data_IF_677668053557
#
_entry.id   IF_677668053557
#
_cell.length_a   1.000
_cell.length_b   1.000
_cell.length_c   1.000
_cell.angle_alpha   90.00
_cell.angle_beta   90.00
_cell.angle_gamma   90.00
#
_symmetry.space_group_name_H-M   'P 1'
#
loop_
_entity.id
_entity.type
_entity.pdbx_description
1 polymer ?
#
# COMPACT_ATOMS: atom_id res chain seq x y z
N UNK A 1 -25.15 10.07 -42.00
CA UNK A 1 -23.49 10.37 -41.36
C UNK A 1 -23.85 10.74 -39.86
N UNK A 2 -24.27 9.25 -38.70
CA UNK A 2 -24.56 9.27 -38.09
C UNK A 2 -23.79 8.39 -36.72
N UNK A 3 -23.33 8.35 -36.88
CA UNK A 3 -22.19 6.53 -35.98
C UNK A 3 -21.07 6.97 -35.17
N UNK A 4 -20.15 8.05 -35.42
CA UNK A 4 -19.18 8.00 -34.72
C UNK A 4 -18.66 8.87 -33.00
N UNK A 5 -20.39 9.23 -32.93
CA UNK A 5 -19.80 9.33 -31.20
C UNK A 5 -19.75 8.68 -29.98
N UNK A 6 -19.91 7.43 -29.87
CA UNK A 6 -20.00 6.09 -29.27
C UNK A 6 -18.62 5.68 -28.94
N UNK A 7 -17.90 5.47 -29.79
CA UNK A 7 -16.49 4.67 -30.08
C UNK A 7 -15.72 5.53 -29.17
N UNK A 8 -15.39 6.51 -28.61
CA UNK A 8 -14.83 7.55 -27.57
C UNK A 8 -14.44 6.75 -26.14
N UNK A 9 -15.89 7.00 -25.69
CA UNK A 9 -16.30 6.59 -23.91
C UNK A 9 -15.42 5.19 -23.85
N UNK A 10 -15.69 3.57 -25.06
CA UNK A 10 -15.75 2.67 -24.29
C UNK A 10 -13.93 2.68 -24.50
N UNK A 11 -13.32 3.01 -25.73
CA UNK A 11 -12.10 3.58 -25.65
C UNK A 11 -10.98 3.92 -24.54
N UNK A 12 -11.57 4.96 -24.56
CA UNK A 12 -11.06 5.61 -22.94
C UNK A 12 -11.18 5.02 -21.78
N UNK A 13 -12.29 4.35 -21.93
CA UNK A 13 -12.37 3.04 -20.47
C UNK A 13 -11.56 2.35 -20.47
N UNK A 14 -11.49 1.45 -21.54
CA UNK A 14 -10.87 0.35 -21.81
C UNK A 14 -8.96 0.97 -21.76
N UNK A 15 -8.35 1.81 -22.13
CA UNK A 15 -7.27 2.77 -21.64
C UNK A 15 -7.48 2.37 -20.36
N UNK A 16 -8.20 3.17 -19.77
CA UNK A 16 -7.89 3.42 -17.79
C UNK A 16 -7.88 2.12 -17.59
N UNK A 17 -8.51 1.46 -17.43
CA UNK A 17 -8.52 0.05 -16.94
C UNK A 17 -7.71 -0.95 -17.22
N UNK A 18 -6.94 -1.09 -18.74
CA UNK A 18 -6.05 -1.75 -18.81
C UNK A 18 -4.75 -0.69 -18.18
N UNK A 19 -4.40 0.37 -17.95
CA UNK A 19 -3.26 1.29 -17.44
C UNK A 19 -3.29 1.37 -15.83
N UNK A 20 -4.32 1.06 -15.26
CA UNK A 20 -4.44 1.01 -13.67
C UNK A 20 -3.93 -0.26 -13.44
N UNK A 21 -4.58 -1.61 -14.05
CA UNK A 21 -4.74 -2.79 -14.18
C UNK A 21 -3.07 -3.29 -14.70
N UNK A 22 -2.48 -3.01 -15.62
CA UNK A 22 -1.19 -3.21 -15.85
C UNK A 22 0.24 -2.13 -14.85
N UNK A 23 -0.23 -1.31 -14.63
CA UNK A 23 0.14 -0.56 -13.12
C UNK A 23 0.58 -2.00 -12.20
N UNK A 24 -0.45 -1.80 -11.90
CA UNK A 24 -1.11 -3.01 -10.03
C UNK A 24 -0.19 -4.57 -10.21
N UNK A 25 -0.01 -4.93 -11.64
CA UNK A 25 0.56 -5.42 -12.17
C UNK A 25 1.86 -5.83 -12.32
N UNK A 26 2.64 -5.01 -12.86
CA UNK A 26 3.55 -4.40 -12.98
C UNK A 26 4.74 -4.09 -11.51
N UNK A 27 4.27 -3.72 -10.75
CA UNK A 27 4.28 -3.52 -9.20
C UNK A 27 4.73 -4.30 -8.65
N UNK A 28 3.35 -5.47 -8.87
CA UNK A 28 3.66 -6.76 -7.84
C UNK A 28 4.41 -7.71 -8.12
N UNK A 29 4.36 -8.17 -9.78
CA UNK A 29 4.75 -9.40 -10.00
C UNK A 29 6.38 -9.10 -9.81
N UNK A 30 7.13 -8.46 -9.78
CA UNK A 30 8.71 -8.39 -9.41
C UNK A 30 9.19 -9.14 -8.16
N UNK A 31 7.71 -8.68 -7.41
CA UNK A 31 7.86 -9.71 -5.65
C UNK A 31 7.86 -11.29 -6.43
N UNK A 32 8.04 -11.78 -7.38
CA UNK A 32 8.06 -13.09 -7.54
C UNK A 32 9.40 -13.73 -7.67
N UNK A 33 10.44 -12.34 -7.96
CA UNK A 33 11.69 -12.68 -7.30
C UNK A 33 12.81 -13.17 -6.36
N UNK A 34 11.48 -12.53 -5.08
CA UNK A 34 12.26 -13.30 -3.79
C UNK A 34 12.00 -14.60 -3.97
N UNK A 35 11.41 -15.58 -4.25
CA UNK A 35 11.62 -16.74 -4.35
C UNK A 35 12.82 -17.51 -4.84
N UNK A 36 13.93 -16.54 -5.39
CA UNK A 36 15.12 -17.03 -5.87
C UNK A 36 15.91 -16.43 -5.51
N UNK A 37 15.29 -14.90 -5.16
CA UNK A 37 16.76 -13.67 -4.77
C UNK A 37 15.96 -13.16 -3.00
N UNK A 38 15.95 -13.67 -1.96
CA UNK A 38 15.19 -13.05 -1.18
C UNK A 38 15.88 -11.35 -0.53
N UNK A 39 15.02 -10.50 -0.26
CA UNK A 39 15.36 -9.63 0.13
C UNK A 39 16.44 -9.12 1.75
N UNK A 40 16.59 -8.63 1.80
CA UNK A 40 17.28 -7.77 2.96
C UNK A 40 16.50 -7.70 3.77
N UNK A 41 16.59 -8.08 5.13
CA UNK A 41 15.60 -8.31 6.54
C UNK A 41 16.70 -7.70 7.49
N UNK A 42 16.80 -6.42 7.82
CA UNK A 42 16.78 -6.02 9.12
C UNK A 42 16.67 -6.55 10.54
N UNK A 43 15.36 -7.16 10.58
CA UNK A 43 14.81 -8.25 11.73
C UNK A 43 14.87 -7.43 12.84
N UNK A 44 13.60 -6.23 12.13
CA UNK A 44 13.53 -5.33 13.10
C UNK A 44 11.61 -4.75 12.31
N UNK A 45 10.85 -4.44 13.29
CA UNK A 45 9.46 -3.69 13.55
C UNK A 45 9.28 -2.13 13.39
N UNK A 46 9.26 -1.29 13.05
CA UNK A 46 8.30 -0.07 13.65
C UNK A 46 7.38 0.48 13.30
N UNK A 47 7.17 1.08 13.99
CA UNK A 47 5.57 2.07 13.91
C UNK A 47 6.14 3.52 12.74
N UNK A 48 4.88 4.18 12.61
CA UNK A 48 5.42 5.03 11.61
C UNK A 48 6.15 6.53 12.04
N UNK A 49 6.65 5.97 13.67
CA UNK A 49 6.84 7.03 14.39
C UNK A 49 8.45 7.14 14.47
N UNK A 50 9.03 5.68 13.90
CA UNK A 50 10.39 4.88 13.96
C UNK A 50 10.15 4.30 15.52
N UNK A 51 9.14 4.10 16.11
CA UNK A 51 9.18 3.62 17.26
C UNK A 51 9.36 1.71 17.26
N UNK A 52 10.58 1.35 17.37
CA UNK A 52 10.91 -0.63 17.46
C UNK A 52 9.78 -1.42 18.37
N UNK A 53 9.09 -1.41 17.52
CA UNK A 53 7.73 -2.11 18.21
C UNK A 53 8.54 -3.80 18.43
N UNK A 54 9.04 -4.40 17.36
CA UNK A 54 9.41 -5.94 17.34
C UNK A 54 10.94 -6.39 17.01
N UNK A 55 11.94 -6.91 17.58
CA UNK A 55 13.26 -7.55 16.92
C UNK A 55 13.27 -8.60 17.03
N UNK A 56 13.57 -9.11 16.02
CA UNK A 56 13.53 -11.02 15.70
C UNK A 56 15.18 -11.40 16.53
N UNK A 57 14.73 -12.41 18.09
CA UNK A 57 16.33 -12.74 18.37
C UNK A 57 16.80 -13.29 16.67
N UNK A 58 18.44 -13.09 17.60
CA UNK A 58 19.49 -13.36 17.02
C UNK A 58 19.85 -12.48 15.25
N UNK A 59 18.05 -12.02 15.72
CA UNK A 59 18.72 -11.20 13.73
C UNK A 59 19.47 -9.84 14.02
N UNK A 60 19.66 -8.98 12.38
CA UNK A 60 20.63 -8.01 12.48
C UNK A 60 20.54 -6.91 13.68
N UNK A 61 18.55 -6.68 13.90
CA UNK A 61 18.41 -5.27 14.19
C UNK A 61 19.38 -5.81 16.12
N UNK A 62 18.81 -7.07 16.32
CA UNK A 62 19.06 -7.52 17.93
C UNK A 62 20.71 -7.96 17.55
N UNK A 63 21.06 -8.04 17.37
CA UNK A 63 22.47 -8.21 17.01
C UNK A 63 23.26 -6.81 16.96
N UNK A 64 22.71 -5.72 16.40
CA UNK A 64 23.43 -4.61 16.70
C UNK A 64 22.94 -3.83 18.12
N UNK A 65 21.89 -4.35 19.00
CA UNK A 65 21.79 -3.87 20.18
C UNK A 65 20.47 -3.02 19.75
N UNK A 66 19.80 -3.21 19.09
CA UNK A 66 18.51 -2.47 18.56
C UNK A 66 17.61 -3.16 19.70
N UNK A 67 16.26 -2.96 20.17
CA UNK A 67 15.61 -3.36 21.90
C UNK A 67 13.94 -3.00 21.08
N UNK A 68 12.72 -3.59 21.19
CA UNK A 68 11.80 -2.93 21.53
C UNK A 68 11.80 -1.92 22.10
N UNK A 69 10.77 -0.66 21.83
CA UNK A 69 10.63 0.66 22.85
C UNK A 69 11.91 1.28 22.46
N UNK A 70 13.12 0.81 21.64
CA UNK A 70 13.69 1.97 21.04
C UNK A 70 13.18 3.46 20.26
N UNK A 71 13.19 4.00 19.66
CA UNK A 71 13.05 4.67 18.82
C UNK A 71 14.51 5.27 17.74
N UNK A 72 13.81 5.06 16.47
CA UNK A 72 14.66 5.58 15.35
C UNK A 72 14.65 6.99 15.49
N UNK A 73 15.70 7.63 15.77
CA UNK A 73 15.70 9.44 15.22
C UNK A 73 15.75 9.59 13.87
N UNK A 74 14.72 9.63 12.89
CA UNK A 74 14.38 9.87 11.85
C UNK A 74 15.51 11.07 11.33
N UNK A 75 15.26 12.30 12.14
CA UNK A 75 16.11 13.35 12.01
C UNK A 75 17.51 13.07 11.69
N UNK A 76 18.27 12.77 12.74
CA UNK A 76 19.66 12.05 12.92
C UNK A 76 19.77 11.12 12.16
N UNK A 77 19.38 10.67 10.97
CA UNK A 77 19.56 9.09 10.55
C UNK A 77 19.54 9.90 8.67
N UNK A 78 20.73 9.77 8.51
CA UNK A 78 20.90 10.13 6.66
C UNK A 78 19.52 9.89 5.90
N UNK A 79 19.41 10.74 5.11
CA UNK A 79 18.34 10.72 4.29
C UNK A 79 17.73 9.71 3.60
N UNK A 80 18.96 8.90 2.78
CA UNK A 80 18.73 8.03 2.19
C UNK A 80 18.65 6.50 2.59
N UNK A 81 18.58 6.77 4.12
CA UNK A 81 17.91 5.27 5.40
C UNK A 81 17.09 5.35 5.67
N UNK A 82 16.05 7.41 5.94
CA UNK A 82 15.46 7.06 6.58
C UNK A 82 14.05 6.55 6.24
N UNK A 83 13.35 6.13 4.94
CA UNK A 83 12.88 5.22 4.42
C UNK A 83 12.63 3.43 5.27
N UNK A 84 13.70 3.33 5.38
CA UNK A 84 14.69 1.94 5.56
C UNK A 84 14.66 1.91 7.35
N UNK A 85 14.56 2.90 7.62
CA UNK A 85 14.00 3.08 9.15
C UNK A 85 13.00 2.72 9.91
N UNK A 86 11.73 3.12 8.69
CA UNK A 86 10.33 2.26 9.04
C UNK A 86 10.37 1.17 8.35
N UNK A 87 10.97 0.09 7.38
CA UNK A 87 10.05 -0.22 6.93
C UNK A 87 11.24 -1.81 6.96
N UNK A 88 12.48 -1.30 7.63
CA UNK A 88 13.73 -2.58 7.80
C UNK A 88 13.74 -3.83 6.60
N UNK A 89 13.31 -3.45 5.64
CA UNK A 89 13.94 -4.34 4.44
C UNK A 89 14.12 -3.59 3.12
N UNK A 90 15.66 -4.05 2.65
CA UNK A 90 16.41 -3.69 1.37
C UNK A 90 15.94 -4.89 -0.04
N UNK A 91 16.64 -3.98 -1.24
CA UNK A 91 16.39 -5.35 -2.03
C UNK A 91 17.41 -6.43 -2.07
N UNK A 92 18.47 -6.40 -1.57
CA UNK A 92 18.94 -7.68 -1.04
C UNK A 92 19.99 -7.77 0.17
N UNK A 93 19.80 -9.11 0.92
CA UNK A 93 21.00 -9.72 1.67
C UNK A 93 22.52 -9.13 1.86
N UNK A 94 22.93 -8.88 2.83
CA UNK A 94 24.23 -8.17 2.74
C UNK A 94 24.27 -6.56 2.84
N UNK A 95 22.89 -5.62 2.33
CA UNK A 95 22.84 -4.60 2.72
C UNK A 95 23.53 -3.85 3.87
N UNK A 96 24.59 -2.87 4.20
CA UNK A 96 24.57 -2.11 5.10
C UNK A 96 23.34 -1.43 5.01
N UNK A 97 22.53 -0.81 6.81
CA UNK A 97 22.10 0.10 6.91
C UNK A 97 22.58 0.64 8.32
N UNK A 98 22.49 2.28 8.60
CA UNK A 98 22.88 2.90 8.86
C UNK A 98 21.85 3.95 9.92
N UNK A 99 21.93 3.61 11.32
CA UNK A 99 20.43 4.40 11.93
C UNK A 99 21.22 5.55 12.99
N UNK A 100 19.97 6.29 13.10
CA UNK A 100 20.65 6.65 14.58
C UNK A 100 19.42 6.32 15.46
N UNK A 101 19.73 5.50 16.87
CA UNK A 101 19.21 5.69 17.79
C UNK A 101 18.62 6.44 19.34
N UNK A 102 17.74 6.75 19.26
CA UNK A 102 17.34 7.02 20.35
C UNK A 102 17.08 5.89 21.63
N UNK A 103 18.33 5.79 22.47
CA UNK A 103 17.81 4.91 23.87
C UNK A 103 18.22 5.23 25.45
N UNK A 104 17.35 5.38 26.15
CA UNK A 104 17.76 5.80 27.24
C UNK A 104 18.18 7.24 27.70
N UNK A 105 17.38 8.17 26.76
CA UNK A 105 18.02 9.28 26.49
C UNK A 105 19.38 9.77 25.52
N UNK A 106 20.14 8.53 25.34
CA UNK A 106 21.26 9.06 24.32
C UNK A 106 20.93 8.65 22.61
N UNK A 107 21.42 9.34 21.75
CA UNK A 107 21.22 9.11 20.02
C UNK A 107 22.65 8.68 20.11
N UNK A 108 22.36 7.25 19.87
CA UNK A 108 23.98 6.43 19.21
C UNK A 108 23.38 6.03 17.94
N UNK A 109 24.46 6.00 17.30
CA UNK A 109 24.61 5.49 15.83
C UNK A 109 24.53 4.00 15.55
N UNK A 110 24.01 3.58 15.07
CA UNK A 110 24.18 1.71 14.82
C UNK A 110 24.08 1.12 13.60
N UNK A 111 25.02 0.61 13.05
CA UNK A 111 24.74 0.00 11.40
C UNK A 111 24.50 -1.45 11.82
N UNK A 112 24.09 -2.03 10.69
CA UNK A 112 23.80 -3.34 10.80
C UNK A 112 23.79 -3.90 9.45
N UNK A 113 24.20 -5.54 8.81
CA UNK A 113 24.34 -6.14 7.80
C UNK A 113 22.55 -6.59 7.73
N UNK A 114 21.72 -6.75 6.73
CA UNK A 114 20.64 -7.64 6.54
C UNK A 114 20.72 -8.65 6.25
N UNK A 115 19.76 -9.23 6.49
CA UNK A 115 20.23 -11.05 6.32
C UNK A 115 19.16 -11.35 5.52
N UNK A 116 19.49 -12.67 4.71
CA UNK A 116 18.00 -12.59 3.65
C UNK A 116 16.88 -13.24 4.75
N UNK A 117 15.94 -12.69 3.62
CA UNK A 117 14.73 -12.83 4.40
C UNK A 117 14.72 -14.25 4.61
N UNK A 118 14.03 -14.75 6.02
CA UNK A 118 13.68 -16.40 5.72
C UNK A 118 12.70 -17.01 4.89
N UNK A 119 13.15 -17.86 4.05
CA UNK A 119 11.65 -17.95 3.05
C UNK A 119 11.57 -19.61 3.20
N UNK A 120 10.96 -19.96 4.03
CA UNK A 120 10.24 -21.69 4.31
C UNK A 120 9.78 -21.72 2.42
N UNK A 121 9.03 -23.27 2.05
CA UNK A 121 8.49 -23.60 1.92
C UNK A 121 6.74 -23.17 1.87
N UNK A 122 6.26 -22.70 2.98
CA UNK A 122 5.47 -22.35 3.22
C UNK A 122 5.08 -20.61 2.42
N UNK A 123 5.80 -20.15 2.68
CA UNK A 123 6.11 -18.40 2.55
C UNK A 123 6.14 -18.60 1.16
N UNK A 124 7.25 -19.34 0.74
CA UNK A 124 7.34 -19.70 -0.83
C UNK A 124 5.69 -19.79 -1.78
N UNK A 125 5.50 -20.34 -0.94
CA UNK A 125 3.76 -20.99 -1.87
C UNK A 125 2.64 -19.79 -1.39
N UNK A 126 2.74 -19.33 -0.57
CA UNK A 126 2.02 -17.90 -0.02
C UNK A 126 2.39 -16.88 -0.44
N UNK A 127 3.29 -16.42 -1.25
CA UNK A 127 4.27 -15.25 -2.37
C UNK A 127 3.31 -15.92 -3.24
N UNK A 128 3.45 -16.85 -4.12
CA UNK A 128 2.84 -17.93 -5.70
C UNK A 128 1.57 -17.19 -5.15
N UNK A 129 0.67 -17.58 -4.11
CA UNK A 129 -0.80 -17.78 -4.17
C UNK A 129 -1.15 -16.78 -4.03
N UNK A 130 -0.60 -15.72 -3.33
CA UNK A 130 -1.28 -14.40 -3.33
C UNK A 130 -0.66 -13.60 -4.51
N UNK A 131 0.07 -14.02 -5.64
CA UNK A 131 0.28 -12.97 -6.85
C UNK A 131 -0.86 -13.56 -7.87
N UNK A 132 -1.24 -15.06 -8.07
CA UNK A 132 -2.32 -15.35 -8.63
C UNK A 132 -3.64 -14.66 -8.32
N UNK A 133 -3.46 -14.99 -6.60
CA UNK A 133 -4.89 -14.05 -6.08
C UNK A 133 -5.37 -12.99 -6.94
N UNK A 134 -3.95 -12.08 -6.81
CA UNK A 134 -4.00 -10.72 -7.17
C UNK A 134 -4.14 -10.48 -8.89
N UNK A 135 -3.84 -11.37 -9.71
CA UNK A 135 -3.98 -11.46 -11.65
C UNK A 135 -5.80 -11.85 -11.09
N UNK A 136 -5.96 -12.76 -10.59
CA UNK A 136 -7.64 -13.22 -10.69
C UNK A 136 -8.46 -12.01 -10.16
N UNK A 137 -8.25 -11.27 -9.23
CA UNK A 137 -9.26 -10.54 -8.29
C UNK A 137 -9.09 -8.97 -9.36
N UNK A 138 -7.54 -8.49 -10.05
CA UNK A 138 -7.76 -7.50 -10.93
C UNK A 138 -8.14 -7.67 -12.16
N UNK A 139 -8.11 -9.08 -12.45
CA UNK A 139 -8.76 -9.58 -14.40
C UNK A 139 -10.28 -9.26 -14.02
N UNK A 140 -11.27 -9.94 -12.66
CA UNK A 140 -12.26 -10.09 -12.54
C UNK A 140 -12.71 -8.60 -12.65
N UNK A 141 -12.72 -7.72 -11.68
CA UNK A 141 -12.14 -6.43 -11.59
C UNK A 141 -12.37 -5.39 -12.82
N UNK A 142 -11.72 -5.32 -13.82
CA UNK A 142 -11.65 -4.99 -15.10
C UNK A 142 -12.26 -5.83 -15.76
N UNK A 143 -12.71 -7.00 -16.14
CA UNK A 143 -13.67 -7.21 -17.43
C UNK A 143 -15.00 -7.29 -16.62
N UNK A 144 -15.33 -6.98 -15.42
CA UNK A 144 -16.84 -6.47 -14.88
C UNK A 144 -16.69 -5.10 -15.35
N UNK A 145 -15.74 -4.13 -14.98
CA UNK A 145 -15.76 -2.76 -15.50
C UNK A 145 -15.86 -2.72 -17.27
N UNK A 146 -15.54 -3.21 -17.65
CA UNK A 146 -15.24 -3.51 -19.47
C UNK A 146 -16.87 -4.63 -20.01
N UNK A 147 -17.09 -5.22 -19.57
CA UNK A 147 -18.61 -5.39 -19.88
C UNK A 147 -20.01 -4.70 -19.46
N UNK A 148 -19.63 -4.28 -18.01
CA UNK A 148 -20.95 -3.61 -17.33
C UNK A 148 -20.60 -2.53 -16.38
N UNK A 149 -20.09 -0.95 -17.00
CA UNK A 149 -19.91 -0.36 -16.54
C UNK A 149 -20.96 0.42 -15.53
N UNK A 150 -20.56 0.47 -14.37
CA UNK A 150 -21.70 1.15 -13.29
C UNK A 150 -20.42 1.72 -12.06
N UNK A 151 -21.05 2.25 -10.83
CA UNK A 151 -20.82 2.78 -10.03
C UNK A 151 -20.14 1.71 -9.62
N UNK A 152 -20.96 0.46 -9.34
CA UNK A 152 -20.37 -0.67 -8.51
C UNK A 152 -19.25 -1.31 -8.78
N UNK A 153 -19.70 -1.75 -10.44
CA UNK A 153 -18.44 -2.50 -10.77
C UNK A 153 -16.67 -1.21 -10.82
N UNK A 154 -17.06 -0.16 -11.04
CA UNK A 154 -15.68 0.44 -10.57
C UNK A 154 -15.28 0.57 -9.34
N UNK A 155 -15.78 0.83 -8.16
CA UNK A 155 -16.07 0.42 -6.40
C UNK A 155 -15.40 -0.54 -6.70
N UNK A 156 -15.40 -1.77 -7.11
CA UNK A 156 -15.23 -3.42 -7.07
C UNK A 156 -13.92 -3.32 -7.82
N UNK A 157 -13.77 -2.45 -8.95
CA UNK A 157 -12.31 -2.46 -9.18
C UNK A 157 -11.35 -1.69 -8.94
N UNK A 158 -11.99 -0.93 -8.30
CA UNK A 158 -10.68 0.25 -7.41
C UNK A 158 -9.90 -0.77 -5.97
N UNK A 159 -11.44 -1.73 -5.21
CA UNK A 159 -11.04 -2.35 -4.23
C UNK A 159 -10.09 -3.60 -4.84
N UNK A 160 -9.98 -4.17 -5.51
CA UNK A 160 -9.78 -4.85 -6.41
C UNK A 160 -7.65 -4.70 -6.70
N UNK A 161 -7.85 -3.19 -7.29
CA UNK A 161 -6.37 -2.69 -7.28
C UNK A 161 -5.91 -1.91 -6.47
N UNK A 162 -6.35 -1.79 -5.06
CA UNK A 162 -6.00 -1.38 -3.98
C UNK A 162 -5.78 -2.05 -2.84
N UNK A 163 -6.63 -3.51 -2.77
CA UNK A 163 -6.95 -4.61 -1.66
C UNK A 163 -6.37 -5.75 -2.41
N UNK A 164 -6.08 -5.90 -3.72
CA UNK A 164 -5.28 -7.75 -4.03
C UNK A 164 -4.61 -8.36 -3.21
N UNK A 165 -3.89 -8.04 -2.39
CA UNK A 165 -2.97 -8.98 -1.10
C UNK A 165 -2.27 -9.21 -1.97
N UNK A 166 -1.11 -8.69 -3.11
CA UNK A 166 -0.50 -9.20 -3.56
C UNK A 166 1.20 -8.40 -2.49
N UNK A 167 2.51 -8.65 -2.04
CA UNK A 167 3.31 -8.01 -1.82
C UNK A 167 4.06 -6.85 -3.02
N UNK A 168 4.19 -6.00 -2.45
CA UNK A 168 4.66 -4.80 -3.71
C UNK A 168 5.74 -4.20 -2.86
N UNK A 169 6.88 -5.13 -2.83
CA UNK A 169 8.02 -4.39 -1.76
C UNK A 169 9.03 -4.34 -3.72
N UNK A 170 9.38 -5.08 -3.73
CA UNK A 170 10.69 -5.23 -4.78
C UNK A 170 10.25 -4.59 -5.86
N UNK A 171 9.82 -4.06 -6.72
CA UNK A 171 9.49 -2.91 -7.56
C UNK A 171 10.01 -1.62 -6.74
N UNK A 172 9.34 -1.22 -5.58
CA UNK A 172 10.20 0.18 -5.54
C UNK A 172 11.60 0.40 -4.98
N UNK A 173 11.93 -0.88 -4.45
CA UNK A 173 13.31 -0.52 -4.23
C UNK A 173 14.46 -0.86 -5.40
N UNK A 174 13.75 -1.44 -6.60
CA UNK A 174 14.52 -1.72 -7.76
C UNK A 174 14.83 -0.53 -8.44
N UNK A 175 13.59 0.71 -7.97
CA UNK A 175 13.58 2.17 -8.91
C UNK A 175 15.05 2.72 -8.75
N UNK A 176 15.62 2.68 -7.14
CA UNK A 176 16.20 3.72 -6.31
C UNK A 176 15.50 5.17 -6.22
N UNK A 177 16.08 5.72 -5.29
CA UNK A 177 16.25 7.31 -4.95
C UNK A 177 15.97 8.18 -6.46
N UNK A 178 15.30 9.35 -7.02
CA UNK A 178 13.66 9.54 -5.61
C UNK A 178 12.29 8.72 -6.52
N UNK A 179 12.59 7.91 -7.55
CA UNK A 179 11.57 6.74 -8.39
C UNK A 179 10.96 6.13 -7.42
N UNK A 180 11.63 5.34 -6.28
CA UNK A 180 10.99 4.55 -5.50
C UNK A 180 10.04 5.26 -4.81
N UNK A 181 10.51 6.35 -4.36
CA UNK A 181 8.80 7.38 -3.57
C UNK A 181 7.73 7.75 -4.47
N UNK A 182 7.74 8.02 -5.72
CA UNK A 182 6.72 7.82 -6.73
C UNK A 182 6.22 6.73 -6.60
N UNK A 183 6.58 5.45 -6.68
CA UNK A 183 5.94 3.92 -6.84
C UNK A 183 4.99 3.96 -5.77
N UNK A 184 6.10 4.08 -4.51
CA UNK A 184 5.26 3.99 -3.25
C UNK A 184 4.37 4.76 -3.35
N UNK A 185 4.35 6.24 -3.37
CA UNK A 185 2.90 7.20 -3.61
C UNK A 185 2.31 6.49 -4.29
N UNK A 186 2.28 6.09 -5.87
CA UNK A 186 1.26 5.47 -6.48
C UNK A 186 0.61 4.31 -5.67
N UNK A 187 1.29 3.45 -5.30
CA UNK A 187 0.78 2.10 -4.69
C UNK A 187 0.12 2.66 -3.38
N UNK A 188 0.57 3.59 -2.25
CA UNK A 188 -0.75 3.91 -1.43
C UNK A 188 -1.49 4.81 -1.68
N UNK A 189 -1.65 5.39 -3.15
CA UNK A 189 -2.96 6.00 -3.85
C UNK A 189 -4.26 4.82 -4.10
N UNK A 190 -3.38 3.60 -4.89
CA UNK A 190 -4.09 2.93 -4.84
C UNK A 190 -5.04 1.79 -3.47
N UNK A 191 -4.45 1.53 -2.48
CA UNK A 191 -4.09 1.57 -1.49
C UNK A 191 -5.89 1.86 -0.99
N UNK A 192 -5.89 3.62 -0.72
CA UNK A 192 -6.85 4.10 -0.53
C UNK A 192 -7.57 4.25 -1.35
N UNK A 193 -7.79 4.52 -2.49
CA UNK A 193 -8.27 4.12 -3.75
C UNK A 193 -9.02 2.31 -3.34
N UNK A 194 -8.47 1.37 -2.87
CA UNK A 194 -9.30 0.33 -2.62
C UNK A 194 -10.36 0.15 -1.71
N UNK A 195 -9.77 1.12 -0.18
CA UNK A 195 -10.82 1.27 0.69
C UNK A 195 -12.22 2.42 0.18
N UNK A 196 -11.79 3.23 -0.49
CA UNK A 196 -13.03 4.00 -1.23
C UNK A 196 -13.56 3.15 -2.47
N UNK A 197 -13.57 2.07 -2.83
CA UNK A 197 -13.51 1.26 -3.98
C UNK A 197 -14.54 0.87 -3.23
N UNK A 198 -14.40 -0.38 -2.23
CA UNK A 198 -15.28 -1.25 -1.07
C UNK A 198 -16.28 -0.55 -0.31
N UNK A 199 -16.15 0.75 -0.27
CA UNK A 199 -17.15 1.32 0.24
C UNK A 199 -18.25 1.97 -0.95
N UNK A 200 -18.09 2.59 -1.99
CA UNK A 200 -18.49 3.04 -3.38
C UNK A 200 -19.53 1.53 -3.47
N UNK A 201 -18.60 0.38 -3.27
CA UNK A 201 -19.38 -1.04 -4.15
C UNK A 201 -20.31 -1.54 -3.06
N UNK A 202 -19.99 -1.32 -1.73
CA UNK A 202 -21.44 -1.34 -0.88
C UNK A 202 -22.41 -1.11 -1.26
N UNK A 203 -22.10 0.62 -1.12
CA UNK A 203 -23.58 1.47 -1.01
C UNK A 203 -24.45 1.21 -2.78
N UNK A 204 -23.75 0.84 -3.77
CA UNK A 204 -24.38 0.92 -4.80
C UNK A 204 -24.51 -0.73 -5.03
N UNK A 205 -24.43 -1.81 -4.10
CA UNK A 205 -24.46 -3.37 -4.34
C UNK A 205 -25.91 -3.07 -4.10
N UNK A 206 -26.84 -4.33 -5.68
CA UNK A 206 -28.10 -3.71 -5.62
C UNK A 206 -28.84 -2.98 -5.82
N UNK A 207 -28.05 -1.88 -6.39
CA UNK A 207 -28.60 -0.98 -5.75
C UNK A 207 -28.28 0.35 -7.50
N UNK A 208 -29.21 0.60 -8.53
CA UNK A 208 -28.79 1.51 -9.65
C UNK A 208 -28.75 2.76 -8.88
N UNK A 209 -29.93 3.10 -8.06
CA UNK A 209 -30.31 4.21 -7.54
C UNK A 209 -30.23 4.51 -6.18
N UNK A 210 -28.93 4.54 -5.51
CA UNK A 210 -28.91 5.36 -4.23
C UNK A 210 -29.88 6.15 -3.43
N UNK A 211 -30.53 5.88 -2.85
CA UNK A 211 -31.56 6.74 -1.57
C UNK A 211 -30.92 6.78 -0.27
N UNK A 212 -31.27 7.62 0.50
CA UNK A 212 -30.68 7.35 1.74
C UNK A 212 -29.97 8.54 1.81
N UNK A 213 -28.69 7.69 2.61
CA UNK A 213 -27.51 8.02 2.81
C UNK A 213 -26.59 7.77 1.81
N UNK A 214 -26.69 6.77 1.41
CA UNK A 214 -25.72 5.80 0.33
C UNK A 214 -25.82 6.98 -0.46
N UNK A 215 -26.81 8.08 -1.48
CA UNK A 215 -26.57 9.07 -1.90
C UNK A 215 -25.07 9.87 -2.03
N UNK A 216 -24.77 9.94 -0.33
CA UNK A 216 -23.97 10.91 -0.44
C UNK A 216 -22.59 9.99 -0.33
N UNK A 217 -22.53 8.80 -0.54
CA UNK A 217 -20.96 8.19 -0.93
C UNK A 217 -20.23 8.56 -1.81
N UNK A 218 -21.06 8.64 -3.13
CA UNK A 218 -19.80 9.16 -4.25
C UNK A 218 -19.46 10.86 -4.18
N UNK A 219 -20.09 11.45 -3.43
CA UNK A 219 -19.35 12.97 -3.45
C UNK A 219 -18.56 12.71 -2.21
N UNK A 220 -18.70 11.91 -0.82
CA UNK A 220 -17.60 11.71 -0.20
C UNK A 220 -16.40 11.24 -1.17
N UNK A 221 -16.78 10.15 -1.76
CA UNK A 221 -15.54 9.06 -1.83
C UNK A 221 -14.42 10.16 -3.04
N UNK A 222 -14.98 11.15 -3.48
CA UNK A 222 -14.31 12.27 -4.52
C UNK A 222 -13.27 13.44 -3.36
N UNK A 223 -14.04 13.80 -2.02
CA UNK A 223 -13.34 14.31 -1.09
C UNK A 223 -12.25 13.44 -0.97
N UNK A 224 -12.40 12.42 -0.27
CA UNK A 224 -11.43 11.49 0.17
C UNK A 224 -10.49 10.89 -0.71
N UNK A 225 -10.59 10.91 -1.78
CA UNK A 225 -9.46 10.46 -2.51
C UNK A 225 -8.50 11.85 -2.46
N UNK A 226 -8.94 13.02 -2.47
CA UNK A 226 -8.66 14.37 -2.34
C UNK A 226 -7.54 14.27 -1.24
N UNK A 227 -7.87 13.93 0.09
CA UNK A 227 -8.10 14.14 1.64
C UNK A 227 -6.52 12.51 1.48
N UNK A 228 -6.46 11.84 0.87
CA UNK A 228 -5.38 10.93 0.53
C UNK A 228 -4.58 11.15 -0.21
N UNK A 229 -4.61 11.91 -1.24
CA UNK A 229 -3.39 12.42 -2.44
C UNK A 229 -3.04 13.15 -1.66
N UNK A 230 -3.39 14.31 -0.63
CA UNK A 230 -2.71 15.14 0.30
C UNK A 230 -1.91 14.48 1.11
N UNK A 231 -2.61 13.56 2.19
CA UNK A 231 -1.60 12.52 3.10
C UNK A 231 -0.55 11.94 2.27
N UNK A 232 -0.71 11.26 1.02
CA UNK A 232 0.36 10.75 0.63
C UNK A 232 1.65 11.46 0.00
N UNK A 233 0.95 13.26 -0.83
CA UNK A 233 2.08 13.81 -1.07
C UNK A 233 2.98 14.40 0.43
N UNK A 234 2.35 14.69 1.97
CA UNK A 234 2.99 14.51 2.45
C UNK A 234 3.64 13.92 3.52
N UNK A 235 3.31 12.35 2.88
CA UNK A 235 4.41 11.39 3.84
C UNK A 235 6.04 11.53 3.05
N UNK A 236 6.44 11.87 2.05
CA UNK A 236 8.18 12.14 1.61
C UNK A 236 8.63 13.13 2.09
N UNK A 237 7.91 13.97 1.77
CA UNK A 237 8.32 15.29 2.13
C UNK A 237 9.14 15.37 3.69
N UNK A 238 7.91 15.13 4.42
CA UNK A 238 7.45 14.91 5.96
C UNK A 238 8.79 14.00 6.49
N UNK A 239 9.08 12.90 6.04
CA UNK A 239 10.18 11.70 6.09
C UNK A 239 11.55 12.41 5.80
N UNK A 240 11.53 13.14 4.40
CA UNK A 240 12.63 13.53 4.11
C UNK A 240 13.15 14.80 4.58
N UNK A 241 11.99 15.74 5.38
CA UNK A 241 12.53 16.26 6.57
C UNK A 241 12.87 16.04 7.77
N UNK A 242 13.50 14.42 7.64
CA UNK A 242 13.69 14.02 9.38
C UNK A 242 12.52 14.11 10.00
N UNK A 243 11.27 14.38 9.65
CA UNK A 243 9.91 14.57 10.37
C UNK A 243 9.28 13.01 10.58
N UNK A 244 9.03 12.72 11.83
CA UNK A 244 8.17 11.28 11.96
C UNK A 244 6.60 11.31 11.00
N UNK A 245 6.25 10.70 10.59
CA UNK A 245 5.23 10.35 9.77
C UNK A 245 3.95 9.61 10.77
N UNK A 246 4.40 9.63 11.85
CA UNK A 246 2.97 9.20 12.41
C UNK A 246 1.63 9.44 12.55
N UNK A 247 1.79 10.91 12.64
CA UNK A 247 0.59 11.77 12.06
C UNK A 247 -0.19 11.72 11.12
N UNK A 248 0.65 11.84 10.18
CA UNK A 248 0.03 11.32 8.73
C UNK A 248 -0.70 9.80 8.56
N UNK A 249 0.18 9.45 8.80
CA UNK A 249 -0.42 7.85 8.66
C UNK A 249 -1.71 7.32 9.77
N UNK A 250 -1.88 7.99 10.75
CA UNK A 250 -2.71 7.17 11.94
C UNK A 250 -4.25 8.25 10.92
N UNK A 251 -3.49 9.16 10.70
CA UNK A 251 -4.89 9.62 9.73
C UNK A 251 -5.37 8.75 8.52
N UNK A 252 -4.44 8.62 8.06
CA UNK A 252 -4.83 7.52 6.74
C UNK A 252 -5.49 6.37 7.06
N UNK A 253 -4.96 6.18 8.59
CA UNK A 253 -5.57 4.67 8.81
C UNK A 253 -6.77 4.93 9.25
N UNK A 254 -7.22 5.70 10.14
CA UNK A 254 -8.50 6.50 10.71
C UNK A 254 -9.39 6.30 9.32
N UNK A 255 -8.68 7.43 8.48
CA UNK A 255 -9.88 7.35 6.94
C UNK A 255 -10.25 5.55 6.32
N UNK A 256 -9.34 5.09 6.63
CA UNK A 256 -8.89 3.95 5.87
C UNK A 256 -10.05 2.57 7.01
N UNK A 257 -9.92 3.05 7.94
CA UNK A 257 -11.40 2.21 8.85
C UNK A 257 -12.58 2.78 8.97
N UNK A 258 -12.74 4.26 8.70
CA UNK A 258 -14.04 4.39 8.80
C UNK A 258 -14.64 4.27 7.23
N UNK A 259 -13.82 4.54 5.81
CA UNK A 259 -14.56 3.52 5.15
C UNK A 259 -14.96 2.34 5.08
N UNK A 260 -13.72 1.23 5.50
CA UNK A 260 -14.47 0.02 6.02
C UNK A 260 -15.52 0.12 6.34
N UNK A 261 -15.99 0.68 7.49
CA UNK A 261 -16.94 0.78 8.38
C UNK A 261 -18.17 1.00 7.42
N UNK A 262 -18.57 1.88 6.66
CA UNK A 262 -19.54 2.55 6.03
C UNK A 262 -20.01 1.27 4.84
N UNK A 263 -18.43 0.71 4.17
CA UNK A 263 -18.71 -0.29 3.42
C UNK A 263 -19.48 -1.38 3.89
N UNK A 264 -19.09 -2.18 5.37
CA UNK A 264 -19.52 -2.79 6.11
C UNK A 264 -21.48 -2.59 6.46
N UNK A 265 -21.23 -1.46 6.73
CA UNK A 265 -22.83 -1.17 7.19
C UNK A 265 -23.81 -1.09 5.64
N UNK A 266 -23.69 -0.34 4.49
CA UNK A 266 -24.02 -0.71 3.33
C UNK A 266 -24.36 -2.02 2.99
N UNK A 267 -23.38 -2.91 3.38
CA UNK A 267 -23.48 -4.93 2.77
C UNK A 267 -24.43 -4.82 3.77
N UNK A 268 -24.44 -5.01 5.20
CA UNK A 268 -25.18 -5.30 6.33
C UNK A 268 -26.43 -4.82 5.92
N UNK A 269 -27.29 -3.49 5.89
CA UNK A 269 -28.11 -3.03 5.65
C UNK A 269 -29.13 -3.90 4.32
N UNK A 270 -28.08 -4.24 3.13
CA UNK A 270 -28.15 -4.93 1.65
C UNK A 270 -29.36 -6.00 2.33
N UNK A 271 -28.84 -6.46 3.43
CA UNK A 271 -29.37 -8.19 3.32
C UNK A 271 -30.46 -8.25 4.43
N UNK A 272 -30.41 -7.14 5.56
CA UNK A 272 -31.12 -7.58 6.71
C UNK A 272 -32.22 -6.28 6.36
N UNK A 273 -32.51 -5.44 5.08
CA UNK A 273 -33.81 -4.60 5.53
C UNK A 273 -34.37 -5.81 3.97
#
# INVERSE_FOLDING_TARGET
MANDTKTHPAVLRTCVVCVLGLFVIATCLPDLRRLWQPTGDAGFVSDFGGNVTETRPDGPANRAGLRPGARLDIAATDPQYRFLAIYGTTLSAGQELRFAVEQEGQVRHIVLITDPEPMDLATKLFIITRELAMLLFVGIGAALVLLRPSPATWGFYFYCLGLHGAPDVVAPLEFGSPWNHVVWSLQGMFINAGFIGVAVFGAFFLHDKPTGWRRYVLPLAGILVLSFAITQACVWPTLNAGRSVATVGNVALGIQAFMALIAMYGLIETYVV
#
